data_IF_001039829155
#
_entry.id   IF_001039829155
#
_cell.length_a   1.000
_cell.length_b   1.000
_cell.length_c   1.000
_cell.angle_alpha   90.00
_cell.angle_beta   90.00
_cell.angle_gamma   90.00
#
_symmetry.space_group_name_H-M   'P 1'
#
loop_
_entity.id
_entity.type
_entity.pdbx_description
1 polymer ?
#
# COMPACT_ATOMS: atom_id res chain seq x y z
N UNK A 1 -38.01 -46.89 -41.34
CA UNK A 1 -37.58 -45.27 -41.27
C UNK A 1 -36.92 -45.11 -39.82
N UNK A 2 -35.81 -44.96 -39.25
CA UNK A 2 -35.60 -44.66 -37.85
C UNK A 2 -34.59 -43.41 -38.27
N UNK A 3 -35.14 -41.78 -37.83
CA UNK A 3 -34.29 -40.87 -37.91
C UNK A 3 -33.47 -41.22 -36.50
N UNK A 4 -32.02 -41.10 -36.95
CA UNK A 4 -30.99 -40.87 -36.03
C UNK A 4 -31.35 -39.73 -35.37
N UNK A 5 -31.00 -39.51 -34.00
CA UNK A 5 -30.57 -38.26 -33.35
C UNK A 5 -29.65 -37.19 -33.41
N UNK A 6 -30.24 -36.09 -33.74
CA UNK A 6 -28.83 -35.31 -34.23
C UNK A 6 -28.27 -34.70 -32.85
N UNK A 7 -27.00 -35.66 -32.62
CA UNK A 7 -26.82 -35.03 -31.60
C UNK A 7 -25.95 -33.56 -32.06
N UNK A 8 -26.82 -32.24 -31.52
CA UNK A 8 -26.27 -30.60 -31.19
C UNK A 8 -24.50 -31.10 -30.20
N UNK A 9 -23.82 -30.63 -30.71
CA UNK A 9 -22.26 -30.59 -30.22
C UNK A 9 -22.42 -30.25 -28.76
N UNK A 10 -22.07 -30.90 -28.11
CA UNK A 10 -21.96 -31.11 -26.58
C UNK A 10 -20.19 -30.17 -26.42
N UNK A 11 -19.57 -30.27 -27.48
CA UNK A 11 -18.29 -29.25 -27.63
C UNK A 11 -18.50 -27.92 -28.09
N UNK A 12 -19.66 -27.31 -28.25
CA UNK A 12 -19.79 -25.92 -28.40
C UNK A 12 -19.64 -24.94 -27.19
N UNK A 13 -20.86 -25.57 -26.60
CA UNK A 13 -20.85 -24.83 -25.04
C UNK A 13 -19.81 -25.35 -24.07
N UNK A 14 -19.09 -26.24 -24.23
CA UNK A 14 -17.39 -26.40 -23.04
C UNK A 14 -16.57 -25.56 -23.87
N UNK A 15 -16.13 -25.14 -25.29
CA UNK A 15 -15.34 -24.17 -25.71
C UNK A 15 -15.90 -22.84 -25.42
N UNK A 16 -17.45 -22.59 -25.30
CA UNK A 16 -17.52 -20.91 -24.61
C UNK A 16 -17.19 -21.19 -23.62
N UNK A 17 -17.06 -22.39 -22.57
CA UNK A 17 -17.26 -22.03 -21.05
C UNK A 17 -15.60 -21.85 -21.23
N UNK A 18 -14.63 -22.42 -22.08
CA UNK A 18 -13.36 -22.55 -21.76
C UNK A 18 -12.65 -21.02 -22.47
N UNK A 19 -13.30 -20.75 -23.25
CA UNK A 19 -12.79 -18.97 -23.72
C UNK A 19 -13.33 -18.07 -22.89
N UNK A 20 -14.33 -17.71 -21.79
CA UNK A 20 -15.40 -16.89 -21.01
C UNK A 20 -14.15 -17.50 -19.83
N UNK A 21 -13.37 -18.66 -19.18
CA UNK A 21 -12.58 -18.44 -18.43
C UNK A 21 -11.45 -17.90 -18.59
N UNK A 22 -11.35 -18.36 -19.94
CA UNK A 22 -9.45 -17.06 -20.21
C UNK A 22 -9.87 -16.09 -20.16
N UNK A 23 -10.90 -15.81 -20.91
CA UNK A 23 -10.88 -14.10 -20.16
C UNK A 23 -10.93 -13.76 -19.11
N UNK A 24 -11.70 -14.24 -18.21
CA UNK A 24 -11.63 -14.17 -16.82
C UNK A 24 -10.52 -14.20 -16.13
N UNK A 25 -9.42 -15.29 -16.48
CA UNK A 25 -7.85 -15.46 -15.93
C UNK A 25 -7.55 -14.00 -16.77
N UNK A 26 -7.49 -13.75 -17.44
CA UNK A 26 -6.76 -12.67 -18.18
C UNK A 26 -7.14 -11.50 -17.52
N UNK A 27 -8.56 -10.97 -17.04
CA UNK A 27 -9.14 -10.14 -16.59
C UNK A 27 -8.24 -9.98 -14.99
N UNK A 28 -8.72 -10.95 -14.19
CA UNK A 28 -7.76 -11.26 -13.18
C UNK A 28 -6.26 -10.97 -12.69
N UNK A 29 -5.34 -11.38 -13.77
CA UNK A 29 -4.00 -10.83 -14.36
C UNK A 29 -3.52 -9.39 -14.54
N UNK A 30 -4.64 -8.58 -15.04
CA UNK A 30 -4.22 -7.72 -15.54
C UNK A 30 -4.55 -6.69 -14.09
N UNK A 31 -5.73 -6.66 -13.86
CA UNK A 31 -6.25 -6.04 -12.11
C UNK A 31 -5.15 -6.27 -11.08
N UNK A 32 -4.38 -7.71 -11.15
CA UNK A 32 -3.34 -8.02 -10.19
C UNK A 32 -2.02 -6.91 -10.41
N UNK A 33 -1.76 -7.09 -12.10
CA UNK A 33 -0.71 -6.26 -12.42
C UNK A 33 -0.87 -4.50 -11.97
N UNK A 34 -1.91 -4.04 -12.24
CA UNK A 34 -2.53 -2.95 -11.86
C UNK A 34 -2.59 -2.32 -10.15
N UNK A 35 -2.92 -3.08 -9.65
CA UNK A 35 -2.84 -3.46 -8.10
C UNK A 35 -1.32 -3.53 -7.80
N UNK A 36 -0.66 -4.03 -8.35
CA UNK A 36 0.76 -4.45 -7.53
C UNK A 36 1.48 -3.00 -7.88
N UNK A 37 1.29 -2.08 -9.27
CA UNK A 37 1.84 -0.97 -9.91
C UNK A 37 1.31 -0.15 -9.12
N UNK A 38 0.07 0.33 -8.46
CA UNK A 38 -0.10 1.01 -7.71
C UNK A 38 0.27 0.87 -6.16
N UNK A 39 0.40 -0.07 -5.61
CA UNK A 39 1.32 -0.52 -4.26
C UNK A 39 2.79 -0.18 -4.20
N UNK A 40 3.42 -0.34 -5.31
CA UNK A 40 4.93 -0.12 -5.59
C UNK A 40 4.99 1.55 -5.30
N UNK A 41 4.26 2.39 -6.20
CA UNK A 41 4.16 4.16 -6.48
C UNK A 41 3.81 4.33 -4.94
N UNK A 42 2.91 3.52 -4.31
CA UNK A 42 2.12 4.18 -2.99
C UNK A 42 3.65 3.74 -1.75
N UNK A 43 4.26 3.18 -2.45
CA UNK A 43 5.33 2.15 -1.72
C UNK A 43 5.08 1.68 -0.44
N UNK A 44 3.84 0.68 -0.83
CA UNK A 44 2.77 -0.30 0.18
C UNK A 44 3.21 -1.50 0.10
N UNK A 45 3.50 -1.77 -1.45
CA UNK A 45 4.40 -2.83 -1.61
C UNK A 45 5.76 -2.99 -2.15
N UNK A 46 7.20 -3.66 -1.88
CA UNK A 46 8.04 -3.63 -1.76
C UNK A 46 9.20 -3.10 -2.26
N UNK A 47 9.42 -1.90 -1.22
CA UNK A 47 10.40 -0.98 -1.29
C UNK A 47 11.81 -1.95 -1.97
N UNK A 48 12.67 -1.96 -2.84
CA UNK A 48 13.74 -2.85 -3.34
C UNK A 48 14.99 -2.08 -2.25
N UNK A 49 14.62 -1.06 -1.65
CA UNK A 49 15.30 -0.38 -0.36
C UNK A 49 15.23 -0.55 0.94
N UNK A 50 16.20 -1.10 1.99
CA UNK A 50 15.56 -0.91 2.99
C UNK A 50 15.68 0.53 3.78
N UNK A 51 14.27 0.52 4.50
CA UNK A 51 13.40 1.75 5.12
C UNK A 51 14.40 2.25 6.26
N UNK A 52 15.28 1.47 6.56
CA UNK A 52 16.09 1.90 7.49
C UNK A 52 17.31 3.09 7.21
N UNK A 53 17.61 4.26 7.84
CA UNK A 53 18.56 5.40 7.22
C UNK A 53 19.37 5.46 8.34
N UNK A 54 20.48 5.88 7.81
CA UNK A 54 21.80 6.60 9.08
C UNK A 54 21.67 7.70 9.46
N UNK A 55 21.72 7.96 10.51
CA UNK A 55 21.81 9.41 11.02
C UNK A 55 22.09 10.50 10.01
N UNK A 56 23.53 9.98 9.35
CA UNK A 56 24.81 10.96 8.64
C UNK A 56 23.72 11.39 7.27
N UNK A 57 23.03 10.12 6.97
CA UNK A 57 22.57 10.64 5.49
C UNK A 57 21.24 11.43 5.21
N UNK A 58 21.17 11.57 6.34
CA UNK A 58 19.47 12.33 6.24
C UNK A 58 19.27 13.93 7.14
N UNK A 59 19.48 14.62 6.24
CA UNK A 59 19.87 16.18 6.49
C UNK A 59 18.33 16.83 7.25
N UNK A 60 17.44 16.31 6.40
CA UNK A 60 16.15 16.84 6.33
C UNK A 60 14.92 15.99 6.72
N UNK A 61 13.91 16.81 7.28
CA UNK A 61 12.76 15.75 7.87
C UNK A 61 11.88 15.05 6.84
N UNK A 62 11.82 13.96 6.49
CA UNK A 62 11.03 12.94 5.78
C UNK A 62 9.67 13.66 5.02
N UNK A 63 9.06 14.37 6.05
CA UNK A 63 7.86 14.80 6.24
C UNK A 63 7.48 16.92 5.25
N UNK A 64 9.02 17.41 6.45
CA UNK A 64 8.55 18.55 6.02
C UNK A 64 9.60 19.48 5.72
N UNK A 65 10.33 18.44 5.24
CA UNK A 65 11.77 19.14 4.77
C UNK A 65 12.99 20.04 5.82
N UNK A 66 12.23 20.38 7.30
CA UNK A 66 13.19 21.21 8.11
C UNK A 66 14.36 20.30 8.74
N UNK A 67 15.45 20.91 8.55
CA UNK A 67 16.63 20.20 9.12
C UNK A 67 16.43 19.39 10.54
N UNK A 68 16.94 18.28 10.21
CA UNK A 68 16.96 16.98 11.38
C UNK A 68 18.40 17.24 12.02
N UNK A 69 18.92 17.28 11.29
CA UNK A 69 21.02 17.54 11.61
C UNK A 69 21.25 18.14 13.11
N UNK A 70 20.80 18.62 13.49
CA UNK A 70 20.71 19.15 15.26
C UNK A 70 20.12 18.23 16.21
N UNK A 71 18.83 17.33 16.01
CA UNK A 71 18.07 16.52 16.69
C UNK A 71 18.85 15.13 16.92
N UNK A 72 19.27 14.82 18.30
CA UNK A 72 19.79 13.77 18.78
C UNK A 72 19.42 13.37 19.32
N UNK A 73 18.99 11.65 19.61
CA UNK A 73 19.21 11.02 18.58
C UNK A 73 18.12 11.52 17.49
N UNK A 74 18.19 11.61 16.34
CA UNK A 74 17.14 11.56 15.04
C UNK A 74 15.33 10.75 15.53
N UNK A 75 14.54 11.96 15.20
CA UNK A 75 13.35 10.96 15.62
C UNK A 75 12.98 10.73 14.27
N UNK A 76 11.78 9.39 14.97
CA UNK A 76 12.15 8.00 13.47
C UNK A 76 10.09 7.80 13.58
N UNK A 77 9.73 7.41 12.39
CA UNK A 77 8.46 6.51 12.69
C UNK A 77 8.29 4.91 12.68
N UNK A 78 8.02 4.89 14.07
CA UNK A 78 8.10 3.32 14.24
C UNK A 78 7.48 2.64 13.62
N UNK A 79 6.56 2.81 12.23
CA UNK A 79 6.25 2.15 11.58
C UNK A 79 6.99 2.38 10.57
N UNK A 80 7.05 3.24 9.66
CA UNK A 80 8.21 2.98 8.54
C UNK A 80 9.31 3.31 8.60
N UNK A 81 10.09 3.79 9.31
CA UNK A 81 11.14 3.67 10.19
C UNK A 81 12.43 5.23 9.56
N UNK A 82 11.59 5.43 8.58
CA UNK A 82 12.59 6.84 8.41
C UNK A 82 12.60 8.17 9.04
N UNK A 83 13.48 9.16 8.86
CA UNK A 83 13.88 10.19 9.91
C UNK A 83 12.73 11.50 9.64
N UNK A 84 12.47 11.72 10.69
CA UNK A 84 12.11 13.40 10.90
C UNK A 84 11.98 14.17 12.07
N UNK A 85 11.31 15.00 12.02
CA UNK A 85 11.83 16.14 13.22
C UNK A 85 10.49 16.10 14.15
N UNK A 86 10.60 16.01 15.30
CA UNK A 86 9.41 15.85 16.47
C UNK A 86 8.12 16.34 16.16
N UNK A 87 7.70 17.06 15.42
CA UNK A 87 6.33 17.43 15.22
C UNK A 87 5.90 16.67 14.15
N UNK A 88 6.81 15.70 13.08
CA UNK A 88 5.78 15.56 12.18
C UNK A 88 6.00 13.94 12.68
N UNK A 89 6.38 13.49 14.00
CA UNK A 89 6.07 12.52 14.37
C UNK A 89 5.70 12.25 15.72
N UNK A 90 4.66 13.28 15.98
CA UNK A 90 3.86 13.73 17.63
C UNK A 90 3.00 12.93 17.96
N UNK A 91 2.26 12.02 16.72
CA UNK A 91 0.98 11.36 16.77
C UNK A 91 1.43 10.15 17.07
N UNK A 92 0.63 9.28 18.06
CA UNK A 92 1.23 7.81 18.27
C UNK A 92 -0.44 6.53 17.70
N UNK A 93 -0.28 5.62 17.41
CA UNK A 93 -1.20 4.95 17.31
C UNK A 93 -0.87 3.66 18.21
N UNK A 94 -1.70 2.67 18.08
CA UNK A 94 -1.48 1.34 19.16
C UNK A 94 -0.63 0.47 18.10
N UNK A 95 0.35 -0.02 19.32
CA UNK A 95 1.35 -1.25 18.44
C UNK A 95 1.65 -2.42 19.58
N UNK A 96 1.34 -3.62 18.40
CA UNK A 96 1.64 -5.08 19.21
C UNK A 96 0.46 -5.19 20.20
N UNK A 97 0.53 -6.67 20.80
CA UNK A 97 -0.63 -6.91 21.33
C UNK A 97 -0.78 -6.24 22.67
N UNK A 98 0.48 -5.88 23.68
CA UNK A 98 -0.04 -4.88 24.64
C UNK A 98 -0.24 -2.98 23.84
N UNK A 99 -0.96 -3.20 22.73
CA UNK A 99 -0.98 -1.84 22.33
C UNK A 99 -0.39 -0.57 23.10
N UNK A 100 1.20 -0.81 22.77
CA UNK A 100 2.21 0.36 23.23
C UNK A 100 1.70 1.48 22.76
N UNK A 101 2.31 2.42 23.21
CA UNK A 101 1.72 3.88 21.84
C UNK A 101 3.02 4.16 21.33
N UNK A 102 2.84 3.87 19.81
CA UNK A 102 3.91 3.95 18.62
C UNK A 102 3.99 5.66 17.84
N UNK A 103 4.66 6.36 18.13
CA UNK A 103 5.05 7.63 17.43
C UNK A 103 5.11 7.38 16.02
N UNK A 104 4.16 7.60 15.00
CA UNK A 104 4.32 7.46 13.55
C UNK A 104 4.22 8.73 13.03
N UNK A 105 4.74 8.73 11.75
CA UNK A 105 4.28 9.99 10.82
C UNK A 105 3.12 10.30 10.43
N UNK A 106 2.45 11.41 9.55
CA UNK A 106 1.30 11.94 9.66
C UNK A 106 0.46 10.38 8.48
N UNK A 107 1.20 10.30 7.65
CA UNK A 107 0.95 9.54 6.15
C UNK A 107 0.63 7.64 7.39
N UNK A 108 1.81 7.39 8.02
CA UNK A 108 1.53 6.59 8.89
C UNK A 108 0.36 6.29 9.96
N UNK A 109 0.00 7.37 10.40
CA UNK A 109 -1.10 7.68 11.01
C UNK A 109 -2.81 7.19 10.61
N UNK A 110 -2.50 7.64 9.00
CA UNK A 110 -3.47 7.54 8.82
C UNK A 110 -3.62 6.35 8.07
N UNK A 111 -2.53 5.86 7.47
CA UNK A 111 -2.81 4.43 7.08
C UNK A 111 -2.98 2.93 8.65
N UNK A 112 -2.79 3.53 9.76
CA UNK A 112 -2.83 2.31 10.36
C UNK A 112 -4.00 3.17 11.48
N UNK A 113 -4.40 4.13 11.65
CA UNK A 113 -5.91 4.33 12.25
C UNK A 113 -7.12 4.38 11.40
N UNK A 114 -7.85 3.17 11.50
CA UNK A 114 -9.07 3.26 10.41
C UNK A 114 -10.25 4.45 10.66
N UNK A 115 -10.50 5.11 11.54
CA UNK A 115 -11.28 6.34 11.86
C UNK A 115 -10.60 7.85 11.04
N UNK A 116 -9.14 7.89 10.54
CA UNK A 116 -8.49 8.57 10.78
C UNK A 116 -8.63 9.24 8.72
N UNK A 117 -9.21 10.16 8.40
CA UNK A 117 -9.32 10.71 7.03
C UNK A 117 -8.20 10.71 6.76
N UNK A 118 -8.55 10.20 4.81
CA UNK A 118 -7.16 9.79 4.46
C UNK A 118 -6.38 11.04 4.31
N UNK A 119 -5.22 10.91 4.10
CA UNK A 119 -4.46 12.31 3.91
C UNK A 119 -4.09 12.57 3.46
N UNK A 120 -4.87 12.85 1.63
CA UNK A 120 -5.04 13.29 1.13
C UNK A 120 -6.66 14.33 0.96
N UNK A 121 -7.41 14.49 2.39
CA UNK A 121 -8.85 14.73 2.12
C UNK A 121 -8.14 16.22 3.10
N UNK A 122 -7.01 16.82 3.48
CA UNK A 122 -7.04 18.02 4.46
C UNK A 122 -6.42 19.07 2.95
N UNK A 123 -7.54 20.16 2.57
CA UNK A 123 -7.11 21.01 1.56
C UNK A 123 -5.85 21.82 2.27
N UNK A 124 -4.67 22.16 1.79
CA UNK A 124 -3.57 22.72 2.22
C UNK A 124 -4.00 24.37 2.29
N UNK A 125 -5.54 25.20 2.46
CA UNK A 125 -5.48 26.16 2.14
C UNK A 125 -6.63 26.85 2.94
N UNK A 126 -6.67 26.19 4.03
CA UNK A 126 -7.36 26.80 5.36
C UNK A 126 -6.81 27.38 6.70
#
# INVERSE_FOLDING_TARGET
MRAEPIDLPLDADQEQLTEERGLREFQERDLLQQVNHLQTQLGIANSKEVRWQWDEDVENCSGCDTSVVKLKPRPRCLHCGKIFCHSCVKTTVPSGPNRRPANVCQVCHTLLNRDSKPFFAEDPRI
#
